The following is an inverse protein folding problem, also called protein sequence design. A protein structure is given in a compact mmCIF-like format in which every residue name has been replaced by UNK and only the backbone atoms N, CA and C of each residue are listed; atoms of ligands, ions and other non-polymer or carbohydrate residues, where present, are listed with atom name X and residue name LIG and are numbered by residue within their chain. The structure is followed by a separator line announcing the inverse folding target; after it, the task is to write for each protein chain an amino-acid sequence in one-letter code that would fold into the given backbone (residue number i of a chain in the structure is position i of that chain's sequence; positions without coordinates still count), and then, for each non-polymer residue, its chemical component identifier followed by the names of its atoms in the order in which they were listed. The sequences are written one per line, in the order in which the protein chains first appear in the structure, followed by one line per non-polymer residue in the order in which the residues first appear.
data_IF_352541946250
#
_entry.id   IF_352541946250
#
_cell.length_a   1.000
_cell.length_b   1.000
_cell.length_c   1.000
_cell.angle_alpha   90.00
_cell.angle_beta   90.00
_cell.angle_gamma   90.00
#
_symmetry.space_group_name_H-M   'P 1'
#
loop_
_entity.id
_entity.type
_entity.pdbx_description
1 polymer ?
#
# COMPACT_ATOMS: atom_id res chain seq x y z
N UNK A 1 4.53 11.41 -38.30
CA UNK A 1 5.54 11.91 -37.25
C UNK A 1 5.24 11.59 -36.33
N UNK A 2 5.97 10.24 -36.22
CA UNK A 2 5.59 9.63 -33.69
C UNK A 2 6.66 10.51 -32.99
N UNK A 3 6.72 11.22 -32.22
CA UNK A 3 6.93 11.58 -31.11
C UNK A 3 7.24 10.63 -30.14
N UNK A 4 8.62 9.85 -30.60
CA UNK A 4 9.38 8.77 -29.96
C UNK A 4 10.02 8.92 -29.62
N UNK A 5 10.03 9.92 -27.84
CA UNK A 5 10.28 10.73 -27.02
C UNK A 5 9.60 11.74 -26.32
N UNK A 6 8.79 10.57 -25.11
CA UNK A 6 8.02 11.88 -24.38
C UNK A 6 9.31 11.78 -22.83
N UNK A 7 10.01 13.09 -22.76
CA UNK A 7 10.92 13.22 -21.76
C UNK A 7 11.03 12.52 -20.32
N UNK A 8 11.42 11.37 -19.78
CA UNK A 8 11.30 10.36 -19.22
C UNK A 8 12.39 10.85 -17.63
N UNK A 9 12.01 11.89 -17.25
CA UNK A 9 12.69 12.69 -16.16
C UNK A 9 14.19 12.22 -15.69
N UNK A 10 14.78 11.56 -14.58
CA UNK A 10 15.75 11.72 -14.43
C UNK A 10 15.55 10.13 -15.02
N UNK A 11 16.95 9.58 -15.40
CA UNK A 11 16.64 7.49 -15.33
C UNK A 11 16.13 7.01 -14.13
N UNK A 12 16.23 7.44 -12.73
CA UNK A 12 15.68 6.80 -11.94
C UNK A 12 14.37 6.55 -11.52
N UNK A 13 13.49 7.12 -12.34
CA UNK A 13 11.88 7.27 -12.43
C UNK A 13 12.13 6.22 -13.47
N UNK A 14 12.70 6.09 -14.08
CA UNK A 14 12.31 4.90 -15.19
C UNK A 14 12.51 3.66 -15.02
N UNK A 15 13.88 3.65 -13.85
CA UNK A 15 14.84 2.40 -12.96
C UNK A 15 13.52 2.53 -11.54
N UNK A 16 12.71 3.17 -11.32
CA UNK A 16 12.31 3.21 -9.72
C UNK A 16 11.41 1.53 -9.54
N UNK A 17 11.20 1.09 -10.87
CA UNK A 17 10.49 -0.56 -10.63
C UNK A 17 11.85 -1.40 -10.84
N UNK A 18 12.50 -1.27 -11.18
CA UNK A 18 13.63 -2.11 -11.03
C UNK A 18 15.19 -1.91 -10.22
N UNK A 19 14.38 -3.02 -9.06
CA UNK A 19 15.76 -3.04 -7.77
C UNK A 19 16.97 -2.82 -7.93
N UNK A 20 17.33 -2.02 -6.86
CA UNK A 20 18.15 -0.71 -7.06
C UNK A 20 19.54 -1.88 -6.17
N UNK A 21 19.96 -3.09 -6.21
CA UNK A 21 20.45 -3.60 -5.22
C UNK A 21 19.77 -5.25 -4.93
N UNK A 22 21.04 -6.40 -4.48
CA UNK A 22 20.96 -7.41 -4.87
C UNK A 22 19.44 -8.16 -3.49
N UNK A 23 18.68 -7.02 -2.97
CA UNK A 23 17.55 -7.34 -2.57
C UNK A 23 16.49 -6.93 -3.32
N UNK A 24 15.52 -8.16 -3.25
CA UNK A 24 14.23 -7.92 -3.43
C UNK A 24 13.56 -6.83 -2.89
N UNK A 25 13.10 -5.41 -3.80
CA UNK A 25 12.14 -4.80 -3.45
C UNK A 25 11.43 -4.31 -4.38
N UNK A 26 9.68 -4.11 -3.98
CA UNK A 26 8.57 -3.26 -4.92
C UNK A 26 8.00 -2.56 -4.73
N UNK A 27 8.15 -1.12 -5.25
CA UNK A 27 7.52 0.19 -4.84
C UNK A 27 6.33 0.08 -5.82
N UNK A 28 5.31 0.87 -5.32
CA UNK A 28 4.05 1.07 -5.47
C UNK A 28 4.38 2.43 -6.80
N UNK A 29 4.96 3.24 -5.96
CA UNK A 29 5.24 4.28 -6.67
C UNK A 29 6.42 5.04 -6.23
N UNK A 30 6.98 5.97 -7.00
CA UNK A 30 8.22 6.37 -6.91
C UNK A 30 8.82 7.05 -5.37
N UNK A 31 9.77 7.13 -5.00
CA UNK A 31 10.30 7.66 -3.90
C UNK A 31 10.32 9.33 -3.66
N UNK A 32 10.28 10.03 -5.08
CA UNK A 32 10.28 11.14 -4.85
C UNK A 32 8.84 11.22 -5.67
N UNK A 33 7.72 11.25 -5.51
CA UNK A 33 6.40 12.02 -5.96
C UNK A 33 6.57 13.64 -6.06
N UNK A 34 5.79 13.77 -7.51
CA UNK A 34 6.33 15.18 -7.87
C UNK A 34 5.43 16.39 -6.93
N UNK A 35 4.08 15.29 -6.44
CA UNK A 35 3.43 16.48 -5.10
C UNK A 35 2.91 15.31 -3.83
N UNK A 36 3.97 14.97 -2.78
CA UNK A 36 4.18 14.35 -1.69
C UNK A 36 3.60 15.04 -0.67
N UNK A 37 2.29 14.52 -0.12
CA UNK A 37 1.82 14.58 0.97
C UNK A 37 1.02 13.81 2.03
N UNK A 38 0.37 14.20 2.42
CA UNK A 38 -0.10 13.45 3.75
C UNK A 38 -1.74 13.45 4.05
N UNK A 39 -2.04 11.89 4.20
CA UNK A 39 -3.36 11.28 4.45
C UNK A 39 -3.62 10.53 5.09
N UNK A 40 -4.89 10.82 6.18
CA UNK A 40 -5.25 9.85 6.52
C UNK A 40 -5.93 8.30 6.41
N UNK A 41 -5.35 7.48 6.79
CA UNK A 41 -5.63 5.66 6.50
C UNK A 41 -7.17 6.00 5.87
N UNK A 42 -7.86 6.32 6.87
CA UNK A 42 -9.35 6.22 7.02
C UNK A 42 -10.02 6.44 8.30
N UNK A 43 -11.46 6.34 8.46
CA UNK A 43 -12.17 6.06 9.88
C UNK A 43 -11.12 4.80 10.72
N UNK A 44 -11.07 5.29 12.12
CA UNK A 44 -10.82 3.92 13.04
C UNK A 44 -11.46 2.77 12.15
N UNK A 45 -11.03 1.78 12.10
CA UNK A 45 -11.37 0.77 11.53
C UNK A 45 -11.27 0.16 10.11
N UNK A 46 -11.03 1.00 9.77
CA UNK A 46 -11.03 1.13 8.13
C UNK A 46 -9.92 1.05 7.17
N UNK A 47 -9.36 -0.18 6.33
CA UNK A 47 -8.64 -0.23 5.57
C UNK A 47 -8.19 0.75 4.65
N UNK A 48 -7.14 1.15 4.22
CA UNK A 48 -6.58 1.90 3.25
C UNK A 48 -5.75 0.62 2.19
N UNK A 49 -5.91 0.70 0.75
CA UNK A 49 -5.46 -0.72 -0.19
C UNK A 49 -4.97 0.34 -1.06
N UNK A 50 -3.30 0.03 -2.02
CA UNK A 50 -2.79 0.82 -3.09
C UNK A 50 -2.71 -0.79 -3.78
N UNK A 51 -2.45 -0.67 -4.93
CA UNK A 51 -2.09 -1.64 -5.82
C UNK A 51 -0.53 -1.67 -5.73
N UNK A 52 0.04 -2.90 -6.05
CA UNK A 52 1.53 -3.07 -6.19
C UNK A 52 1.87 -4.08 -7.02
N UNK A 53 2.78 -3.81 -7.88
CA UNK A 53 2.93 -5.27 -9.46
C UNK A 53 4.10 -5.73 -8.43
N UNK A 54 3.99 -7.22 -8.46
CA UNK A 54 4.62 -8.25 -7.82
C UNK A 54 4.86 -9.01 -9.36
N UNK A 55 5.92 -9.76 -9.77
CA UNK A 55 5.88 -10.67 -10.32
C UNK A 55 5.94 -12.40 -9.80
N UNK A 56 5.56 -13.54 -10.71
CA UNK A 56 5.60 -14.99 -10.30
C UNK A 56 6.98 -15.58 -9.67
N UNK A 57 6.98 -15.74 -8.72
CA UNK A 57 8.17 -17.04 -8.27
C UNK A 57 8.69 -15.70 -7.22
N UNK A 58 8.87 -14.13 -6.99
CA UNK A 58 9.18 -13.67 -6.39
C UNK A 58 8.33 -13.81 -4.87
N UNK A 59 9.33 -13.76 -3.78
CA UNK A 59 8.44 -14.29 -2.10
C UNK A 59 8.57 -12.70 -1.49
N UNK A 60 7.14 -12.40 -1.14
CA UNK A 60 7.26 -11.36 -0.64
C UNK A 60 7.06 -11.80 0.79
N UNK A 61 8.15 -11.23 2.13
CA UNK A 61 8.39 -11.60 3.47
C UNK A 61 7.53 -10.00 4.17
N UNK A 62 7.60 -8.87 3.77
CA UNK A 62 7.40 -8.10 4.62
C UNK A 62 6.46 -7.01 3.70
N UNK A 63 5.74 -5.86 4.35
CA UNK A 63 5.06 -4.90 3.64
C UNK A 63 5.57 -3.40 4.68
N UNK A 64 5.80 -2.50 3.84
CA UNK A 64 6.28 -1.01 4.53
C UNK A 64 5.47 0.09 3.70
N UNK A 65 5.12 0.85 4.83
CA UNK A 65 4.13 1.83 4.65
C UNK A 65 5.36 3.07 5.48
N UNK A 66 4.62 4.46 5.11
CA UNK A 66 5.89 5.35 6.01
C UNK A 66 4.52 6.59 6.52
N UNK A 67 4.60 6.66 7.49
CA UNK A 67 3.69 7.63 8.73
C UNK A 67 3.81 8.87 8.39
N UNK A 68 2.59 10.07 8.20
CA UNK A 68 2.90 11.21 7.84
C UNK A 68 3.04 12.07 9.07
N UNK A 69 2.51 13.31 8.85
CA UNK A 69 2.56 14.10 10.09
C UNK A 69 2.20 13.59 11.27
N UNK A 70 1.20 12.76 11.30
CA UNK A 70 0.03 12.77 12.23
C UNK A 70 0.71 11.08 12.40
N UNK A 71 1.03 11.18 13.67
CA UNK A 71 1.68 9.46 14.62
C UNK A 71 0.40 8.80 14.89
N UNK A 72 0.33 7.15 15.25
CA UNK A 72 -0.25 6.48 15.86
C UNK A 72 0.57 6.90 17.10
N UNK A 73 -0.46 7.73 18.46
CA UNK A 73 0.15 7.40 19.40
C UNK A 73 0.14 6.15 20.31
N UNK A 74 -1.21 5.83 20.44
CA UNK A 74 -1.71 4.65 20.59
C UNK A 74 -3.13 4.38 19.72
N UNK A 75 -3.39 2.61 19.67
CA UNK A 75 -4.03 2.13 19.33
C UNK A 75 -4.89 1.38 19.89
N UNK A 76 -5.72 0.37 19.25
CA UNK A 76 -6.26 -0.70 19.47
C UNK A 76 -5.69 -1.81 18.70
N UNK A 77 -5.81 -1.76 17.79
CA UNK A 77 -5.30 -2.78 16.49
C UNK A 77 -4.67 -2.11 15.18
N UNK A 78 -3.53 -2.38 14.79
CA UNK A 78 -3.08 -2.24 13.28
C UNK A 78 -2.32 -2.87 12.27
N UNK A 79 -2.17 -3.43 11.58
CA UNK A 79 -1.50 -4.69 10.71
C UNK A 79 -1.57 -4.10 9.42
N UNK A 80 -0.55 -4.62 8.43
CA UNK A 80 -0.78 -4.89 7.10
C UNK A 80 -1.13 -5.77 6.31
N UNK A 81 -1.52 -5.88 5.24
CA UNK A 81 -1.63 -7.18 4.61
C UNK A 81 -2.15 -7.21 3.11
N UNK A 82 -1.65 -8.38 2.44
CA UNK A 82 -1.32 -8.70 1.14
C UNK A 82 -2.89 -9.49 0.71
N UNK A 83 -3.29 -8.75 -0.73
CA UNK A 83 -4.37 -9.22 -1.08
C UNK A 83 -4.19 -10.03 -2.73
N UNK A 84 -4.75 -10.72 -3.35
CA UNK A 84 -4.76 -10.87 -4.67
C UNK A 84 -4.97 -10.46 -5.89
N UNK A 85 -4.60 -10.38 -6.95
CA UNK A 85 -4.63 -9.50 -8.05
C UNK A 85 -6.35 -9.84 -8.87
N UNK A 86 -6.90 -10.21 -8.09
CA UNK A 86 -8.43 -10.56 -8.23
C UNK A 86 -9.63 -9.74 -8.67
N UNK A 87 -10.47 -9.45 -9.55
CA UNK A 87 -11.13 -8.80 -9.21
C UNK A 87 -12.08 -8.66 -8.59
N UNK A 88 -12.00 -9.27 -7.61
CA UNK A 88 -12.36 -9.57 -5.63
C UNK A 88 -11.15 -9.61 -5.44
N UNK A 89 -10.05 -9.10 -5.04
CA UNK A 89 -9.21 -9.33 -4.39
C UNK A 89 -8.95 -10.09 -2.87
N UNK A 90 -8.59 -11.49 -2.93
CA UNK A 90 -9.23 -12.38 -1.72
C UNK A 90 -7.63 -11.96 -0.66
N UNK A 91 -7.80 -12.21 0.26
CA UNK A 91 -6.76 -12.12 1.45
C UNK A 91 -5.39 -12.90 1.05
N UNK A 92 -4.46 -13.00 1.10
CA UNK A 92 -3.26 -13.72 0.88
C UNK A 92 -2.32 -14.25 1.96
N UNK A 93 -2.09 -12.96 2.50
CA UNK A 93 -1.18 -13.11 3.72
C UNK A 93 -1.59 -11.62 4.51
N UNK A 94 -1.56 -11.81 6.19
CA UNK A 94 -1.37 -10.26 6.63
C UNK A 94 -0.36 -10.69 7.87
N UNK A 95 0.50 -9.25 8.36
CA UNK A 95 1.12 -9.52 9.60
C UNK A 95 0.51 -9.61 10.76
N UNK A 96 1.23 -9.85 11.87
CA UNK A 96 0.68 -10.15 13.14
C UNK A 96 -0.04 -8.56 13.71
N UNK A 97 -0.89 -8.29 14.31
CA UNK A 97 -1.61 -7.67 14.81
C UNK A 97 -0.68 -6.41 15.89
N UNK A 98 -0.35 -5.02 15.64
CA UNK A 98 0.67 -4.80 16.91
C UNK A 98 -0.12 -3.89 17.77
N UNK A 99 -1.12 -4.23 18.02
CA UNK A 99 -2.48 -3.69 18.98
C UNK A 99 -2.09 -2.37 19.26
N UNK A 100 -1.61 -1.87 20.98
CA UNK A 100 -1.30 -0.53 21.36
C UNK A 100 -0.10 -0.02 20.67
N UNK A 101 1.06 -0.82 19.74
CA UNK A 101 2.18 -0.01 19.51
C UNK A 101 2.04 1.18 19.10
N UNK A 102 3.24 2.02 19.37
CA UNK A 102 2.93 3.40 18.50
C UNK A 102 3.52 2.86 17.37
N UNK A 103 2.80 4.52 16.55
CA UNK A 103 3.97 4.61 15.22
C UNK A 103 3.69 6.58 15.06
N UNK A 104 5.30 6.46 15.59
CA UNK A 104 5.46 8.05 15.46
C UNK A 104 5.32 8.34 14.09
N UNK A 105 4.97 9.71 13.65
CA UNK A 105 5.37 11.01 12.54
C UNK A 105 6.55 10.83 11.86
N UNK A 106 6.60 10.84 10.59
CA UNK A 106 7.40 10.52 9.47
C UNK A 106 8.42 9.89 9.34
N UNK A 107 7.93 8.19 10.09
CA UNK A 107 8.40 7.23 10.08
C UNK A 107 8.24 5.98 9.28
N UNK A 108 9.34 5.27 8.46
CA UNK A 108 8.69 4.02 7.86
C UNK A 108 8.60 2.74 8.72
N UNK A 109 7.30 2.10 9.00
CA UNK A 109 7.08 1.12 9.59
C UNK A 109 7.31 -0.16 8.01
N UNK A 110 7.99 -0.71 8.36
CA UNK A 110 8.06 -2.19 8.06
C UNK A 110 7.48 -3.52 8.60
N UNK A 111 6.69 -4.27 8.59
CA UNK A 111 6.13 -5.28 9.34
C UNK A 111 6.30 -6.91 8.43
N UNK A 112 6.70 -7.78 9.06
CA UNK A 112 7.04 -9.10 8.53
C UNK A 112 5.68 -9.50 8.19
N UNK A 113 5.24 -10.31 7.12
CA UNK A 113 4.29 -10.97 7.19
C UNK A 113 4.14 -12.24 7.99
N UNK A 114 2.93 -13.01 8.60
CA UNK A 114 3.10 -13.72 9.47
C UNK A 114 3.84 -15.12 8.60
N UNK A 115 2.81 -15.46 7.53
CA UNK A 115 3.58 -16.30 6.38
C UNK A 115 4.18 -15.51 5.51
N UNK A 116 5.79 -16.08 5.08
CA UNK A 116 5.84 -15.27 3.36
C UNK A 116 5.33 -15.64 2.74
N UNK A 117 4.86 -15.16 1.67
CA UNK A 117 3.61 -15.52 0.07
C UNK A 117 5.44 -15.38 -0.94
N UNK A 118 5.05 -17.01 -1.61
CA UNK A 118 5.95 -16.82 -2.88
C UNK A 118 4.59 -17.14 -3.93
N UNK A 119 5.12 -15.99 -4.98
CA UNK A 119 3.51 -15.57 -5.85
C UNK A 119 3.60 -16.41 -6.84
N UNK A 120 2.32 -17.01 -7.56
CA UNK A 120 2.10 -17.93 -8.12
C UNK A 120 1.23 -17.27 -9.70
N UNK A 121 1.54 -16.19 -9.86
CA UNK A 121 1.24 -15.18 -11.11
C UNK A 121 1.60 -13.98 -10.93
N UNK A 122 2.43 -13.51 -12.20
CA UNK A 122 2.76 -11.82 -11.81
C UNK A 122 1.07 -10.87 -12.51
N UNK A 123 1.33 -9.97 -11.39
CA UNK A 123 0.09 -8.83 -10.97
C UNK A 123 -0.08 -7.87 -10.53
N UNK A 124 -0.91 -7.12 -10.67
CA UNK A 124 -1.36 -5.65 -9.63
C UNK A 124 -1.76 -6.19 -8.12
N UNK A 125 -0.90 -6.75 -7.18
CA UNK A 125 -1.56 -7.15 -5.71
C UNK A 125 -2.28 -5.65 -4.98
N UNK A 126 -2.60 -5.84 -3.88
CA UNK A 126 -3.18 -5.00 -2.92
C UNK A 126 -2.31 -5.37 -1.98
N UNK A 127 -1.43 -4.04 -1.51
CA UNK A 127 -1.15 -4.11 -0.22
C UNK A 127 -1.82 -2.87 0.96
N UNK A 128 -2.46 -3.63 1.71
CA UNK A 128 -3.33 -2.54 2.81
C UNK A 128 -2.72 -2.34 3.97
N UNK A 129 -2.92 -1.23 4.52
CA UNK A 129 -2.82 -1.03 5.78
C UNK A 129 -4.35 -0.56 6.70
N UNK A 130 -4.79 -0.78 8.24
CA UNK A 130 -5.79 -0.89 8.99
C UNK A 130 -5.11 -0.16 9.92
N UNK A 131 -5.82 1.03 10.81
CA UNK A 131 -5.36 1.45 12.01
C UNK A 131 -7.14 1.56 12.96
N UNK A 132 -6.89 1.13 13.96
CA UNK A 132 -8.63 1.14 14.91
C UNK A 132 -7.52 2.01 15.96
N UNK A 133 -7.94 3.14 16.13
CA UNK A 133 -7.51 4.41 17.03
C UNK A 133 -8.55 5.53 17.34
N UNK A 134 -8.52 6.15 18.54
CA UNK A 134 -9.18 7.73 17.79
C UNK A 134 -8.41 8.56 17.12
N UNK A 135 -7.01 8.39 17.05
CA UNK A 135 -6.09 9.12 16.14
C UNK A 135 -5.54 8.28 14.85
N UNK A 136 -6.05 8.31 14.13
CA UNK A 136 -5.53 7.30 13.01
C UNK A 136 -4.45 8.38 12.12
N UNK A 137 -3.06 6.94 11.53
CA UNK A 137 -2.01 8.42 11.70
C UNK A 137 -2.42 8.71 10.15
N UNK A 138 -1.47 9.29 9.41
CA UNK A 138 -1.45 9.80 8.19
C UNK A 138 -0.33 9.24 7.64
N UNK A 139 -0.63 8.82 6.22
CA UNK A 139 0.10 7.94 5.35
C UNK A 139 1.03 9.02 4.27
N UNK A 140 2.50 9.10 4.20
CA UNK A 140 2.96 9.61 2.96
C UNK A 140 2.80 9.00 1.55
N UNK A 141 2.07 9.79 0.65
CA UNK A 141 2.29 9.39 -0.76
C UNK A 141 1.52 10.76 -1.51
N UNK A 142 1.07 10.19 -2.65
CA UNK A 142 0.83 11.56 -3.80
C UNK A 142 -0.49 11.77 -4.15
N UNK A 143 -0.97 11.93 -4.86
CA UNK A 143 -2.37 12.49 -5.07
C UNK A 143 -2.62 12.38 -6.78
N UNK A 144 -3.55 11.16 -6.79
CA UNK A 144 -3.44 10.96 -8.50
C UNK A 144 -5.61 11.06 -8.74
N UNK A 145 -5.56 10.83 -10.07
CA UNK A 145 -7.26 10.73 -10.16
C UNK A 145 -7.35 9.68 -10.03
N UNK A 146 -8.64 9.65 -9.51
CA UNK A 146 -9.19 7.93 -9.50
C UNK A 146 -9.32 7.35 -11.18
N UNK A 147 -9.81 6.29 -11.35
CA UNK A 147 -10.43 5.85 -12.76
C UNK A 147 -11.25 6.79 -13.54
N UNK A 148 -10.40 7.27 -14.61
CA UNK A 148 -11.40 7.99 -14.91
C UNK A 148 -12.53 7.86 -16.40
N UNK A 149 -12.05 6.46 -16.89
CA UNK A 149 -13.16 5.47 -17.78
C UNK A 149 -13.32 4.10 -17.43
N UNK A 150 -14.47 3.72 -17.73
CA UNK A 150 -14.75 2.71 -16.94
C UNK A 150 -14.04 1.47 -17.73
N UNK A 151 -13.41 0.61 -16.49
CA UNK A 151 -12.56 -0.67 -16.05
C UNK A 151 -11.09 -0.21 -16.19
N UNK A 152 -10.98 0.89 -15.60
CA UNK A 152 -9.59 1.52 -14.67
C UNK A 152 -10.06 1.39 -13.17
N UNK A 153 -8.88 0.43 -13.14
CA UNK A 153 -8.30 -0.04 -11.53
C UNK A 153 -8.41 1.51 -10.64
N UNK A 154 -8.81 1.42 -9.52
CA UNK A 154 -8.78 2.34 -8.53
C UNK A 154 -6.42 2.26 -8.22
N UNK A 155 -6.14 3.20 -8.10
CA UNK A 155 -4.77 3.27 -7.55
C UNK A 155 -4.85 3.34 -5.88
N UNK A 156 -5.88 3.88 -4.79
CA UNK A 156 -6.25 3.30 -4.31
C UNK A 156 -7.36 3.82 -3.71
N UNK A 157 -7.88 2.91 -2.79
CA UNK A 157 -9.07 2.20 -1.99
C UNK A 157 -9.17 2.34 -0.78
N UNK A 158 -10.26 2.33 -0.05
CA UNK A 158 -11.01 2.19 1.37
C UNK A 158 -11.83 1.56 1.52
N UNK A 159 -11.52 0.22 2.18
CA UNK A 159 -12.93 -0.68 2.38
C UNK A 159 -13.03 -1.55 4.24
N UNK A 160 -13.86 -1.66 4.06
CA UNK A 160 -14.28 -2.66 5.24
C UNK A 160 -14.49 -1.56 6.56
N UNK A 161 -15.49 -1.80 7.29
CA UNK A 161 -15.89 -1.27 8.52
C UNK A 161 -15.58 -1.77 10.12
N UNK A 162 -15.17 -1.04 11.16
CA UNK A 162 -15.11 -1.76 12.45
C UNK A 162 -14.26 -2.65 12.53
N UNK A 163 -12.85 -2.82 11.64
CA UNK A 163 -11.99 -3.70 11.43
C UNK A 163 -11.02 -4.23 12.77
N UNK A 164 -10.60 -4.70 13.44
CA UNK A 164 -9.83 -5.01 14.61
C UNK A 164 -8.96 -5.44 14.09
N UNK A 165 -8.42 -7.31 14.70
CA UNK A 165 -7.20 -7.80 14.56
C UNK A 165 -6.88 -8.37 13.23
N UNK A 166 -8.43 -8.94 12.41
CA UNK A 166 -8.20 -9.85 11.42
C UNK A 166 -8.42 -8.85 9.89
N UNK A 167 -7.74 -8.86 8.99
CA UNK A 167 -7.96 -8.31 7.56
C UNK A 167 -9.26 -8.85 7.18
N UNK A 168 -9.94 -8.31 6.44
CA UNK A 168 -11.42 -9.33 5.99
C UNK A 168 -10.58 -10.32 4.87
N UNK A 169 -11.13 -11.54 4.68
CA UNK A 169 -10.98 -12.42 3.61
C UNK A 169 -11.02 -11.88 2.08
N UNK A 170 -12.00 -10.62 2.03
CA UNK A 170 -12.00 -10.06 0.72
C UNK A 170 -12.13 -8.61 0.47
N UNK A 171 -11.16 -7.81 -0.12
CA UNK A 171 -12.02 -6.28 -0.55
C UNK A 171 -12.70 -6.19 -0.95
N UNK A 172 -14.04 -6.00 -0.24
CA UNK A 172 -15.41 -5.99 -0.69
C UNK A 172 -15.94 -4.68 -0.55
N UNK A 173 -16.71 -3.74 -1.40
CA UNK A 173 -17.39 -2.43 -1.66
C UNK A 173 -16.32 -1.49 -1.32
N UNK A 174 -14.94 -1.80 -2.17
CA UNK A 174 -14.20 -0.37 -1.90
C UNK A 174 -14.88 0.87 -2.52
N UNK A 175 -14.64 1.82 -1.66
CA UNK A 175 -14.75 3.22 -1.73
C UNK A 175 -13.00 3.70 -2.55
N UNK A 176 -13.02 4.34 -3.85
CA UNK A 176 -11.83 4.97 -4.53
C UNK A 176 -11.67 6.00 -3.97
N UNK A 177 -10.26 6.29 -3.50
CA UNK A 177 -9.59 7.78 -3.10
C UNK A 177 -8.50 7.98 -3.65
N UNK A 178 -8.44 9.27 -3.93
CA UNK A 178 -7.70 10.08 -5.08
C UNK A 178 -5.95 10.02 -4.77
N UNK A 179 -5.55 9.81 -2.75
CA UNK A 179 -4.67 9.52 -2.43
C UNK A 179 -3.89 8.18 -2.25
N UNK A 180 -2.83 8.29 -2.76
CA UNK A 180 -1.98 6.61 -3.13
C UNK A 180 -0.90 6.74 -1.95
N UNK A 181 -0.91 5.77 -0.98
CA UNK A 181 0.40 5.86 0.02
C UNK A 181 1.31 5.11 -0.91
N UNK A 182 2.73 5.64 -0.30
CA UNK A 182 3.82 4.60 -0.66
C UNK A 182 4.22 3.56 0.30
N UNK A 183 3.71 2.24 -0.70
CA UNK A 183 3.83 0.85 0.01
C UNK A 183 5.18 0.58 -0.90
N UNK A 184 6.26 -0.73 -0.06
CA UNK A 184 7.14 -1.02 -0.41
C UNK A 184 6.92 -2.76 -0.01
N UNK A 185 6.84 -3.42 -0.92
CA UNK A 185 7.04 -5.13 -0.70
C UNK A 185 8.55 -5.39 -0.91
N UNK A 186 8.95 -6.24 0.19
CA UNK A 186 10.40 -7.22 0.42
C UNK A 186 10.14 -8.77 0.82
#
# INVERSE_FOLDING_TARGET
MSQLGGYTGIPRDALAHLSAGNTFARYNIPRAPIDAGDVAIGASGVMLSTPIFLGAGETVTSLTFRSGATALATGTAHWFALYSPDSTPALIAQTADQGNAAWAANTTKTLALSSPQTLARSGFYWAAVMVAASTVPTLVGARYFPAMVSGERNLAQTSGAALTTTAPATIASPTAVHFVPVCVAT
#
